data_IF_424111384276
#
_entry.id   IF_424111384276
#
_cell.length_a   1.000
_cell.length_b   1.000
_cell.length_c   1.000
_cell.angle_alpha   90.00
_cell.angle_beta   90.00
_cell.angle_gamma   90.00
#
_symmetry.space_group_name_H-M   'P 1'
#
loop_
_entity.id
_entity.type
_entity.pdbx_description
1 polymer ?
#
# COMPACT_ATOMS: atom_id res chain seq x y z
N UNK A 1 25.69 17.99 48.17
CA UNK A 1 24.59 17.40 48.23
C UNK A 1 24.48 16.66 46.99
N UNK A 2 24.64 15.90 46.13
CA UNK A 2 24.46 14.96 44.55
C UNK A 2 22.95 15.08 44.78
N UNK A 3 22.26 15.85 44.26
CA UNK A 3 20.88 15.57 44.11
C UNK A 3 20.57 14.69 43.00
N UNK A 4 20.42 13.43 42.75
CA UNK A 4 20.62 12.52 42.37
C UNK A 4 19.63 12.67 40.60
N UNK A 5 19.83 12.33 39.45
CA UNK A 5 19.86 12.58 38.37
C UNK A 5 18.18 11.93 38.54
N UNK A 6 17.33 11.14 38.71
CA UNK A 6 16.10 11.34 39.27
C UNK A 6 14.95 12.17 38.94
N UNK A 7 15.51 13.60 40.11
CA UNK A 7 14.90 15.01 39.81
C UNK A 7 14.78 15.25 38.34
N UNK A 8 15.60 15.27 37.70
CA UNK A 8 15.94 15.98 36.22
C UNK A 8 14.59 15.49 35.26
N UNK A 9 14.35 14.15 35.27
CA UNK A 9 13.36 13.37 34.28
C UNK A 9 12.24 13.78 34.50
N UNK A 10 11.46 14.55 36.04
CA UNK A 10 10.42 14.59 36.46
C UNK A 10 9.61 16.02 36.07
N UNK A 11 10.27 16.45 35.55
CA UNK A 11 10.11 18.34 35.04
C UNK A 11 9.76 18.74 33.56
N UNK A 12 8.71 18.37 33.33
CA UNK A 12 7.43 18.68 32.04
C UNK A 12 7.58 20.25 31.90
N UNK A 13 8.24 20.61 29.98
CA UNK A 13 8.02 21.62 30.10
C UNK A 13 6.74 21.97 28.74
N UNK A 14 6.06 22.51 28.96
CA UNK A 14 4.87 23.19 28.01
C UNK A 14 4.89 24.34 26.99
N UNK A 15 4.80 24.05 25.83
CA UNK A 15 4.76 25.40 25.11
C UNK A 15 3.30 25.26 24.88
N UNK A 16 2.90 26.71 24.97
CA UNK A 16 1.82 27.08 24.08
C UNK A 16 2.22 27.28 22.37
N UNK A 17 1.19 26.64 21.56
CA UNK A 17 1.32 28.01 20.37
C UNK A 17 -0.10 28.46 19.84
N UNK A 18 -0.16 29.37 19.60
CA UNK A 18 -1.15 29.99 19.23
C UNK A 18 -1.59 30.67 18.11
N UNK A 19 -2.43 30.02 17.26
CA UNK A 19 -2.73 30.66 15.64
C UNK A 19 -4.17 31.71 15.72
N UNK A 20 -4.09 32.43 14.99
CA UNK A 20 -5.34 33.27 14.45
C UNK A 20 -5.32 34.68 13.86
N UNK A 21 -6.19 35.48 14.35
CA UNK A 21 -6.43 36.99 14.32
C UNK A 21 -5.63 37.39 15.72
N UNK A 22 -4.84 38.32 15.15
CA UNK A 22 -3.92 39.42 16.19
C UNK A 22 -4.99 39.53 17.87
N UNK A 23 -6.11 39.23 17.31
CA UNK A 23 -7.42 39.88 18.93
C UNK A 23 -7.22 38.34 19.11
N UNK A 24 -7.71 37.12 18.96
CA UNK A 24 -7.32 35.93 19.26
C UNK A 24 -6.63 35.21 19.73
N UNK A 25 -5.36 35.64 19.31
CA UNK A 25 -3.98 35.64 19.87
C UNK A 25 -3.75 35.66 20.96
N UNK A 26 -4.08 37.13 21.22
CA UNK A 26 -4.09 37.62 22.42
C UNK A 26 -4.72 37.13 23.50
N UNK A 27 -6.00 36.99 23.42
CA UNK A 27 -6.97 36.30 23.90
C UNK A 27 -6.33 35.28 24.88
N UNK A 28 -6.19 34.10 23.84
CA UNK A 28 -5.51 32.86 24.13
C UNK A 28 -4.45 33.21 25.47
N UNK A 29 -3.47 33.97 24.98
CA UNK A 29 -1.94 33.91 25.95
C UNK A 29 -2.34 34.41 26.85
N UNK A 30 -3.70 35.10 26.46
CA UNK A 30 -3.74 36.26 28.70
C UNK A 30 -4.86 34.84 29.18
N UNK A 31 -5.55 34.08 28.68
CA UNK A 31 -5.94 32.97 29.08
C UNK A 31 -4.99 31.79 29.37
N UNK A 32 -4.30 31.78 29.14
CA UNK A 32 -3.14 31.01 29.40
C UNK A 32 -2.14 31.07 30.19
N UNK A 33 -1.49 32.92 30.32
CA UNK A 33 -1.18 33.16 31.68
C UNK A 33 -2.37 33.65 33.20
N UNK A 34 -3.41 33.40 32.78
CA UNK A 34 -4.44 33.51 34.18
C UNK A 34 -4.58 31.86 34.53
N UNK A 35 -4.37 31.24 33.56
CA UNK A 35 -4.78 30.07 34.06
C UNK A 35 -4.36 28.95 33.78
N UNK A 36 -2.77 28.64 33.58
CA UNK A 36 -1.87 27.58 32.94
C UNK A 36 -2.12 25.87 33.58
N UNK A 37 -2.82 26.14 34.54
CA UNK A 37 -2.90 24.61 35.22
C UNK A 37 -3.75 23.92 34.20
N UNK A 38 -5.29 25.12 33.82
CA UNK A 38 -6.21 24.91 33.03
C UNK A 38 -5.17 23.94 31.40
N UNK A 39 -4.84 24.65 30.73
CA UNK A 39 -4.12 24.13 29.59
C UNK A 39 -2.99 23.18 29.70
N UNK A 40 -2.29 22.91 30.90
CA UNK A 40 -1.32 21.44 31.48
C UNK A 40 -2.34 20.36 31.74
N UNK A 41 -3.20 20.44 32.19
CA UNK A 41 -4.54 19.91 32.63
C UNK A 41 -5.56 19.37 31.20
N UNK A 42 -5.37 19.58 30.15
CA UNK A 42 -5.71 19.96 28.81
C UNK A 42 -4.84 18.81 28.48
N UNK A 43 -4.09 19.31 27.95
CA UNK A 43 -2.70 19.17 27.45
C UNK A 43 -2.52 17.26 28.37
N UNK A 44 -2.70 17.00 29.41
CA UNK A 44 -2.14 15.83 30.07
C UNK A 44 -3.53 15.05 29.49
N UNK A 45 -4.89 15.39 29.63
CA UNK A 45 -6.21 14.69 29.13
C UNK A 45 -5.93 14.13 27.73
N UNK A 46 -5.25 15.09 26.68
CA UNK A 46 -5.69 14.61 25.62
C UNK A 46 -4.41 14.14 24.88
N UNK A 47 -3.01 13.90 26.00
CA UNK A 47 -2.56 12.38 25.94
C UNK A 47 -3.44 11.22 25.88
N UNK A 48 -2.91 10.71 24.57
CA UNK A 48 -3.55 9.30 24.55
C UNK A 48 -2.72 8.52 25.37
N UNK A 49 -2.89 8.64 27.08
CA UNK A 49 -3.17 7.26 28.05
C UNK A 49 -4.12 6.69 26.89
N UNK A 50 -3.35 5.88 26.07
CA UNK A 50 -3.92 4.45 25.42
C UNK A 50 -4.44 3.50 26.90
N UNK A 51 -5.05 2.98 27.28
CA UNK A 51 -5.07 1.73 28.26
C UNK A 51 -3.86 0.89 27.59
N UNK A 52 -3.10 0.45 28.71
CA UNK A 52 -2.02 -0.67 27.53
C UNK A 52 -2.88 -1.61 26.61
N UNK A 53 -2.86 -2.19 25.30
CA UNK A 53 -3.73 -2.21 24.58
C UNK A 53 -3.57 -3.40 25.11
N UNK A 54 -4.17 -4.33 25.00
CA UNK A 54 -4.63 -5.76 25.05
C UNK A 54 -4.04 -6.56 23.94
N UNK A 55 -2.68 -7.53 24.12
CA UNK A 55 -2.14 -7.72 22.86
C UNK A 55 -2.58 -9.44 22.97
N UNK A 56 -2.75 -10.26 22.28
CA UNK A 56 -2.23 -11.49 21.98
C UNK A 56 -0.53 -11.82 22.13
N UNK A 57 -0.82 -13.47 22.85
CA UNK A 57 0.43 -13.63 23.17
C UNK A 57 1.61 -13.52 21.87
N UNK A 58 2.72 -13.10 22.66
CA UNK A 58 3.86 -12.58 21.70
C UNK A 58 3.98 -11.30 21.18
N UNK A 59 2.97 -10.71 20.97
CA UNK A 59 2.75 -9.29 20.45
C UNK A 59 3.11 -7.78 21.25
N UNK A 60 3.46 -8.55 22.22
CA UNK A 60 4.30 -7.01 23.10
C UNK A 60 6.04 -7.02 22.88
N UNK A 61 6.10 -7.46 22.42
CA UNK A 61 7.36 -8.04 21.31
C UNK A 61 8.09 -6.88 20.80
N UNK A 62 6.71 -6.56 19.51
CA UNK A 62 6.98 -5.83 18.55
C UNK A 62 5.95 -4.24 18.69
N UNK A 63 6.21 -3.88 20.07
CA UNK A 63 5.00 -2.53 20.48
C UNK A 63 5.48 -1.47 20.13
N UNK A 64 7.29 -1.23 20.17
CA UNK A 64 7.76 -0.31 20.37
C UNK A 64 7.82 0.26 18.64
N UNK A 65 8.39 -0.65 17.78
CA UNK A 65 8.35 -0.59 16.14
C UNK A 65 6.88 0.01 15.81
N UNK A 66 5.77 -0.68 16.70
CA UNK A 66 4.36 -0.16 16.03
C UNK A 66 4.03 1.08 16.67
N UNK A 67 4.67 1.43 17.70
CA UNK A 67 4.36 2.83 18.44
C UNK A 67 5.06 3.94 17.39
N UNK A 68 5.98 3.33 17.54
CA UNK A 68 7.56 4.61 16.56
C UNK A 68 6.12 4.86 14.79
N UNK A 69 6.18 3.76 14.79
CA UNK A 69 5.45 4.09 12.91
C UNK A 69 4.08 4.59 12.95
N UNK A 70 3.32 4.31 14.27
CA UNK A 70 2.10 5.44 14.07
C UNK A 70 2.13 6.52 14.35
N UNK A 71 3.58 6.73 15.44
CA UNK A 71 4.16 8.22 15.68
C UNK A 71 4.45 8.69 14.43
N UNK A 72 4.86 8.12 13.45
CA UNK A 72 5.79 8.80 11.93
C UNK A 72 4.38 8.84 10.96
N UNK A 73 3.77 8.04 11.06
CA UNK A 73 2.40 7.93 10.06
C UNK A 73 1.52 9.17 10.60
N UNK A 74 1.70 9.29 11.57
CA UNK A 74 0.00 10.61 12.28
C UNK A 74 0.96 12.04 12.04
N UNK A 75 2.44 11.86 12.10
CA UNK A 75 3.35 13.38 11.90
C UNK A 75 3.83 13.62 10.80
N UNK A 76 3.36 12.59 9.89
CA UNK A 76 4.16 12.61 7.85
C UNK A 76 2.37 13.56 7.46
N UNK A 77 1.94 15.11 7.96
CA UNK A 77 1.15 15.11 8.12
C UNK A 77 1.65 17.07 6.86
N UNK A 78 1.13 17.42 6.20
CA UNK A 78 1.78 18.64 5.24
C UNK A 78 0.21 19.73 5.51
N UNK A 79 0.41 20.35 5.07
CA UNK A 79 -0.81 21.85 5.13
C UNK A 79 -1.47 21.33 4.57
N UNK A 80 -2.84 21.46 4.78
CA UNK A 80 -4.01 21.01 3.86
C UNK A 80 -4.32 21.34 2.17
N UNK A 81 -3.96 20.98 1.63
CA UNK A 81 -3.84 21.20 0.36
C UNK A 81 -5.63 21.51 -1.02
N UNK A 82 -5.38 22.81 -1.17
CA UNK A 82 -6.45 23.16 -1.98
C UNK A 82 -6.57 22.42 -3.16
N UNK A 83 -7.22 21.73 -2.93
CA UNK A 83 -7.97 20.93 -4.37
C UNK A 83 -9.39 20.80 -4.56
N UNK A 84 -10.01 20.93 -6.05
CA UNK A 84 -11.50 20.72 -6.05
C UNK A 84 -12.59 21.51 -5.31
N UNK A 85 -12.14 23.03 -4.65
CA UNK A 85 -12.49 23.95 -4.57
C UNK A 85 -12.40 23.30 -2.57
N UNK A 86 -11.86 22.83 -2.18
CA UNK A 86 -11.81 22.19 -0.82
C UNK A 86 -10.18 22.24 -0.48
N UNK A 87 -9.95 22.77 1.39
CA UNK A 87 -9.05 22.58 2.00
C UNK A 87 -9.17 20.85 2.35
N UNK A 88 -8.32 19.95 1.69
CA UNK A 88 -8.09 18.52 1.99
C UNK A 88 -6.83 18.51 3.12
N UNK A 89 -6.61 17.72 4.06
CA UNK A 89 -5.65 16.98 5.01
C UNK A 89 -4.69 15.83 3.88
N UNK A 90 -4.06 16.60 3.96
CA UNK A 90 -2.57 15.50 3.42
C UNK A 90 -1.65 14.44 4.04
N UNK A 91 -1.80 13.75 4.39
CA UNK A 91 -0.63 12.48 4.87
C UNK A 91 -0.07 12.31 3.51
N UNK A 92 1.63 11.90 4.01
CA UNK A 92 2.56 12.03 3.12
C UNK A 92 3.49 10.49 3.76
N UNK A 93 4.23 10.27 2.53
CA UNK A 93 5.02 8.92 2.95
C UNK A 93 6.10 9.51 4.17
N UNK A 94 6.60 10.69 4.31
CA UNK A 94 7.74 11.33 4.46
C UNK A 94 7.58 13.01 4.34
N UNK A 95 8.55 13.92 5.42
CA UNK A 95 8.28 15.00 5.46
C UNK A 95 8.58 15.71 4.09
N UNK A 96 9.97 15.17 3.90
CA UNK A 96 10.85 15.67 2.55
C UNK A 96 9.92 14.97 0.88
N UNK A 97 8.86 14.03 1.37
CA UNK A 97 8.15 13.76 0.19
C UNK A 97 6.74 14.32 0.45
N UNK A 98 6.48 15.93 0.20
CA UNK A 98 5.48 16.61 0.55
C UNK A 98 3.95 16.42 -0.28
N UNK A 99 4.27 15.79 -1.85
CA UNK A 99 3.36 15.86 -2.77
C UNK A 99 2.38 15.08 -2.83
N UNK A 100 1.71 14.65 -3.57
CA UNK A 100 0.73 14.05 -3.37
C UNK A 100 1.25 12.45 -4.18
N UNK A 101 1.39 11.49 -3.40
CA UNK A 101 1.85 10.05 -4.40
C UNK A 101 0.79 9.49 -4.31
N UNK A 102 0.67 9.08 -5.55
CA UNK A 102 -1.32 7.83 -5.31
C UNK A 102 -0.61 6.65 -4.50
N UNK A 103 0.21 6.01 -4.85
CA UNK A 103 -0.06 4.43 -4.53
C UNK A 103 0.28 4.48 -2.99
N UNK A 104 1.42 5.78 -2.23
CA UNK A 104 2.11 5.69 -1.04
C UNK A 104 0.65 5.39 0.00
N UNK A 105 0.02 6.71 -0.30
CA UNK A 105 -1.46 7.35 0.07
C UNK A 105 -2.29 6.00 -0.14
N UNK A 106 -2.25 5.09 -0.62
CA UNK A 106 -3.19 3.70 -0.66
C UNK A 106 -2.68 3.00 0.60
N UNK A 107 -1.15 2.94 0.88
CA UNK A 107 -0.21 1.93 1.92
C UNK A 107 -1.02 3.31 3.22
N UNK A 108 -0.62 4.17 3.27
CA UNK A 108 -0.97 5.29 4.73
C UNK A 108 -2.36 4.73 4.76
N UNK A 109 -3.35 4.89 4.11
CA UNK A 109 -4.51 4.64 4.54
C UNK A 109 -5.18 3.00 5.03
N UNK A 110 -4.13 2.31 4.75
CA UNK A 110 -4.39 0.69 5.22
C UNK A 110 -3.67 1.13 6.66
N UNK A 111 -2.21 1.79 6.78
CA UNK A 111 -1.73 1.94 7.89
C UNK A 111 -2.98 2.50 9.02
N UNK A 112 -3.33 3.41 8.75
CA UNK A 112 -4.48 4.66 9.58
C UNK A 112 -5.67 3.66 9.82
N UNK A 113 -5.80 2.48 9.05
CA UNK A 113 -7.20 1.64 9.27
C UNK A 113 -6.79 1.40 10.88
N UNK A 114 -5.86 1.57 11.35
CA UNK A 114 -5.55 0.53 12.63
C UNK A 114 -5.05 1.91 13.26
N UNK A 115 -4.69 2.74 12.79
CA UNK A 115 -4.56 4.32 13.85
C UNK A 115 -5.77 5.09 14.30
N UNK A 116 -6.57 5.13 12.93
CA UNK A 116 -7.85 5.83 13.11
C UNK A 116 -8.67 5.92 11.67
N UNK A 117 -9.86 5.32 11.86
CA UNK A 117 -10.88 5.00 10.61
C UNK A 117 -11.38 6.11 9.86
N UNK A 118 -11.02 7.13 10.04
CA UNK A 118 -11.52 8.79 9.41
C UNK A 118 -10.52 9.00 8.86
N UNK A 119 -9.65 8.86 9.50
CA UNK A 119 -8.21 9.40 8.75
C UNK A 119 -8.21 8.52 7.63
N UNK A 120 -8.09 7.59 7.85
CA UNK A 120 -8.64 6.09 6.28
C UNK A 120 -8.72 6.68 5.41
N UNK A 121 -9.96 7.03 6.02
CA UNK A 121 -11.40 7.59 4.98
C UNK A 121 -11.07 8.92 3.67
N UNK A 122 -10.14 10.06 4.56
CA UNK A 122 -9.67 11.43 4.62
C UNK A 122 -8.54 10.72 3.60
N UNK A 123 -7.61 9.54 3.75
CA UNK A 123 -6.62 9.49 3.19
C UNK A 123 -7.20 9.37 1.32
N UNK A 124 -8.07 8.23 1.54
CA UNK A 124 -9.13 7.52 0.17
C UNK A 124 -9.41 8.74 -0.47
N UNK A 125 -10.26 9.42 0.27
CA UNK A 125 -10.61 11.10 -0.32
C UNK A 125 -10.01 11.90 -0.65
N UNK A 126 -8.84 12.02 -0.60
CA UNK A 126 -7.86 12.81 -0.87
C UNK A 126 -6.97 12.24 -2.77
N UNK A 127 -7.34 11.70 -2.84
CA UNK A 127 -6.77 11.04 -4.24
C UNK A 127 -7.94 10.86 -4.84
N UNK A 128 -9.72 11.38 -4.89
CA UNK A 128 -10.33 10.93 -5.52
C UNK A 128 -11.29 12.60 -6.20
N UNK A 129 -11.34 12.64 -7.24
CA UNK A 129 -12.46 13.57 -8.23
C UNK A 129 -14.09 13.29 -7.69
N UNK A 130 -14.61 14.33 -7.42
CA UNK A 130 -16.13 14.22 -7.15
C UNK A 130 -16.17 13.77 -8.85
N UNK A 131 -18.03 13.04 -9.01
CA UNK A 131 -17.93 12.33 -9.83
C UNK A 131 -18.18 13.26 -11.23
N UNK A 132 -17.88 12.90 -12.52
CA UNK A 132 -18.76 14.10 -13.20
C UNK A 132 -17.10 15.07 -13.43
N UNK A 133 -16.18 15.13 -12.68
CA UNK A 133 -15.14 16.32 -12.45
C UNK A 133 -14.29 16.36 -14.29
N UNK A 134 -13.63 16.85 -14.60
CA UNK A 134 -13.06 17.10 -15.56
C UNK A 134 -11.34 16.06 -15.72
N UNK A 135 -10.91 16.21 -14.51
CA UNK A 135 -10.17 15.29 -14.13
C UNK A 135 -10.72 14.29 -13.44
N UNK A 136 -10.51 12.68 -13.80
CA UNK A 136 -10.70 12.09 -13.15
C UNK A 136 -9.67 11.26 -12.15
N UNK A 137 -8.93 12.20 -11.90
CA UNK A 137 -8.02 11.74 -10.99
C UNK A 137 -7.13 12.84 -10.21
N UNK A 138 -6.39 13.08 -8.68
CA UNK A 138 -5.38 14.11 -8.78
C UNK A 138 -4.42 13.27 -8.36
N UNK A 139 -3.04 13.51 -8.81
CA UNK A 139 -1.89 12.40 -9.09
C UNK A 139 -1.16 13.50 -8.54
N UNK A 140 0.14 12.38 -8.54
CA UNK A 140 1.48 12.43 -8.62
C UNK A 140 1.62 11.09 -8.47
N UNK A 141 3.25 10.77 -8.98
CA UNK A 141 3.95 9.50 -8.56
C UNK A 141 2.90 7.97 -9.09
N UNK A 142 2.61 7.15 -9.11
CA UNK A 142 2.28 5.96 -9.67
C UNK A 142 0.87 5.56 -9.49
N UNK A 143 0.30 4.97 -10.95
CA UNK A 143 -0.94 4.65 -10.90
C UNK A 143 -1.58 3.67 -10.90
N UNK A 144 -0.65 3.04 -9.47
CA UNK A 144 -1.66 1.53 -8.89
C UNK A 144 -2.70 1.99 -8.05
N UNK A 145 -3.58 1.17 -7.82
CA UNK A 145 -4.86 1.35 -7.32
C UNK A 145 -5.02 0.84 -5.87
N UNK A 146 -4.00 1.13 -5.52
CA UNK A 146 -3.99 0.78 -3.59
C UNK A 146 -5.30 1.31 -2.80
N UNK A 147 -5.28 2.28 -3.05
CA UNK A 147 -6.76 3.18 -2.72
C UNK A 147 -7.64 2.39 -3.17
N UNK A 148 -8.05 2.09 -3.66
CA UNK A 148 -9.21 0.66 -4.18
C UNK A 148 -8.93 -0.18 -3.47
N UNK A 149 -7.80 -1.25 -3.05
CA UNK A 149 -7.07 -2.15 -1.76
C UNK A 149 -7.44 -1.51 -0.21
N UNK A 150 -7.20 -0.26 0.00
CA UNK A 150 -7.80 0.14 1.09
C UNK A 150 -8.52 0.37 1.18
N UNK A 151 -9.97 0.82 0.51
CA UNK A 151 -11.35 1.32 0.49
C UNK A 151 -12.01 -0.60 0.56
N UNK A 152 -11.11 -1.53 0.39
CA UNK A 152 -11.85 -2.74 0.29
C UNK A 152 -11.61 -3.23 2.08
N UNK A 153 -10.43 -2.99 2.71
CA UNK A 153 -9.89 -3.15 4.18
C UNK A 153 -10.91 -1.82 4.90
N UNK A 154 -10.95 -1.07 4.45
CA UNK A 154 -11.78 0.11 4.63
C UNK A 154 -12.94 -0.66 5.52
N UNK A 155 -13.62 -0.90 3.94
CA UNK A 155 -14.97 -1.56 4.47
C UNK A 155 -15.00 -2.09 5.68
N UNK A 156 -14.40 -3.59 5.34
CA UNK A 156 -14.00 -4.83 6.26
C UNK A 156 -13.55 -4.90 7.39
N UNK A 157 -13.15 -3.70 7.81
CA UNK A 157 -13.11 -3.17 9.03
C UNK A 157 -13.82 -1.85 10.11
N UNK A 158 -14.94 -1.22 8.70
CA UNK A 158 -15.94 -0.60 9.30
C UNK A 158 -17.36 -0.85 9.03
N UNK A 159 -18.00 -1.62 8.08
CA UNK A 159 -18.93 -1.98 7.77
C UNK A 159 -19.49 -0.38 6.94
N UNK A 160 -18.98 0.83 6.97
CA UNK A 160 -19.97 1.76 6.75
C UNK A 160 -20.25 1.92 5.75
N UNK A 161 -21.67 2.31 5.31
CA UNK A 161 -21.98 1.89 3.91
C UNK A 161 -22.41 3.31 3.37
N UNK A 162 -22.31 4.67 4.19
CA UNK A 162 -22.29 5.71 4.22
C UNK A 162 -20.56 6.26 3.15
N UNK A 163 -19.71 5.72 3.85
CA UNK A 163 -18.24 5.29 3.36
C UNK A 163 -18.37 4.87 2.10
N UNK A 164 -18.90 3.44 2.12
CA UNK A 164 -19.21 2.63 1.17
C UNK A 164 -19.74 3.46 -0.27
N UNK A 165 -20.51 3.99 0.15
CA UNK A 165 -21.97 4.96 -1.27
C UNK A 165 -20.75 5.98 -1.49
N UNK A 166 -20.21 6.89 -0.61
CA UNK A 166 -19.21 8.40 -1.08
C UNK A 166 -18.22 7.84 -1.96
N UNK A 167 -17.76 6.47 -1.58
CA UNK A 167 -15.90 6.22 -2.38
C UNK A 167 -16.45 5.63 -3.86
N UNK A 168 -17.38 4.77 -3.58
CA UNK A 168 -17.69 3.67 -4.81
C UNK A 168 -17.21 5.07 -6.28
N UNK A 169 -18.51 5.93 -6.55
CA UNK A 169 -18.41 6.23 -7.87
C UNK A 169 -17.35 7.34 -8.13
N UNK A 170 -16.66 7.77 -6.91
CA UNK A 170 -15.17 8.27 -7.45
C UNK A 170 -14.11 7.19 -8.09
N UNK A 171 -13.86 6.04 -7.02
CA UNK A 171 -13.27 5.64 -7.38
C UNK A 171 -13.30 4.70 -8.65
N UNK A 172 -14.87 4.26 -8.89
CA UNK A 172 -15.39 3.65 -10.38
C UNK A 172 -14.78 5.02 -11.60
N UNK A 173 -14.96 6.10 -11.29
CA UNK A 173 -13.99 7.04 -12.43
C UNK A 173 -12.86 6.85 -12.50
N UNK A 174 -12.03 7.20 -11.56
CA UNK A 174 -10.72 6.62 -11.55
C UNK A 174 -10.35 5.76 -12.11
N UNK A 175 -10.88 4.25 -12.02
CA UNK A 175 -10.84 3.21 -12.71
C UNK A 175 -11.20 2.73 -13.85
N UNK A 176 -12.12 3.43 -14.35
CA UNK A 176 -12.97 3.48 -15.78
C UNK A 176 -11.30 4.35 -16.62
N UNK A 177 -10.91 5.58 -16.41
CA UNK A 177 -9.80 6.25 -16.87
C UNK A 177 -8.98 5.32 -16.97
N UNK A 178 -8.45 4.69 -16.38
CA UNK A 178 -7.28 3.71 -15.88
C UNK A 178 -7.28 2.38 -16.72
N UNK A 179 -8.42 1.84 -16.97
CA UNK A 179 -9.09 0.69 -18.03
C UNK A 179 -8.98 1.10 -19.32
N UNK A 180 -8.86 2.40 -19.73
CA UNK A 180 -8.89 2.87 -21.40
C UNK A 180 -10.65 3.40 -21.65
N UNK A 181 -11.56 3.16 -20.75
CA UNK A 181 -12.91 3.40 -21.28
C UNK A 181 -13.21 4.60 -21.12
N UNK A 182 -12.18 5.25 -20.85
CA UNK A 182 -12.45 6.76 -21.36
C UNK A 182 -12.14 7.11 -22.69
N UNK A 183 -12.86 7.93 -23.29
CA UNK A 183 -11.91 8.49 -24.71
C UNK A 183 -10.89 8.81 -24.79
N UNK A 184 -10.30 9.79 -23.83
CA UNK A 184 -8.87 10.81 -23.51
C UNK A 184 -8.41 9.67 -22.86
N UNK A 185 -8.77 8.33 -22.30
CA UNK A 185 -6.85 7.10 -21.97
C UNK A 185 -6.58 6.37 -23.04
N UNK A 186 -5.41 6.35 -23.06
CA UNK A 186 -4.44 5.97 -24.11
C UNK A 186 -3.76 4.59 -23.27
N UNK A 187 -4.29 4.07 -21.88
CA UNK A 187 -3.61 2.75 -21.26
C UNK A 187 -4.06 1.73 -21.59
N UNK A 188 -4.71 1.70 -22.50
CA UNK A 188 -5.13 0.05 -23.23
C UNK A 188 -4.60 0.36 -24.39
N UNK A 189 -3.93 -1.03 -24.65
CA UNK A 189 -3.63 -1.67 -26.02
C UNK A 189 -4.88 -2.04 -26.65
N UNK A 190 -4.60 -1.48 -28.15
CA UNK A 190 -5.72 -1.57 -29.02
C UNK A 190 -6.04 -2.85 -29.33
N UNK A 191 -5.02 -4.43 -29.66
CA UNK A 191 -4.72 -5.35 -30.17
C UNK A 191 -4.81 -6.12 -28.85
N UNK A 192 -3.82 -6.13 -28.32
CA UNK A 192 -3.73 -7.29 -26.72
C UNK A 192 -4.90 -6.68 -25.64
N UNK A 193 -5.21 -5.42 -25.35
CA UNK A 193 -5.96 -5.54 -23.93
C UNK A 193 -5.26 -4.78 -22.61
N UNK A 194 -4.01 -5.49 -22.84
CA UNK A 194 -3.23 -5.38 -21.58
C UNK A 194 -3.29 -3.71 -21.47
N UNK A 195 -2.73 -3.04 -19.75
CA UNK A 195 -2.82 -2.08 -19.41
C UNK A 195 -0.87 -1.61 -19.72
N UNK A 196 -0.92 -0.20 -20.21
CA UNK A 196 0.21 0.51 -19.90
C UNK A 196 -0.04 1.54 -19.26
N UNK A 197 0.73 2.58 -18.57
CA UNK A 197 0.29 4.02 -18.06
C UNK A 197 1.69 5.15 -18.20
N UNK A 198 2.46 4.65 -19.31
CA UNK A 198 3.57 5.54 -19.46
C UNK A 198 3.39 6.59 -20.26
N UNK A 199 2.21 6.98 -20.49
CA UNK A 199 1.63 8.12 -21.61
C UNK A 199 1.02 9.36 -19.82
N UNK A 200 1.21 8.93 -18.76
CA UNK A 200 1.09 9.53 -17.77
C UNK A 200 1.43 9.42 -16.46
N UNK A 201 2.41 8.32 -16.28
CA UNK A 201 3.40 8.23 -15.42
C UNK A 201 4.49 7.85 -15.71
N UNK A 202 5.72 8.66 -15.10
CA UNK A 202 7.06 8.17 -15.28
C UNK A 202 7.24 6.88 -15.38
N UNK A 203 6.44 6.18 -14.22
CA UNK A 203 6.58 4.26 -14.07
C UNK A 203 5.30 3.88 -14.16
N UNK A 204 5.32 2.52 -14.10
CA UNK A 204 3.77 1.87 -13.92
C UNK A 204 3.77 0.87 -12.15
N UNK A 205 4.85 0.88 -11.63
CA UNK A 205 4.66 -0.06 -10.26
C UNK A 205 5.10 0.86 -9.01
N UNK A 206 5.49 2.19 -9.05
CA UNK A 206 5.98 3.05 -7.97
C UNK A 206 7.84 2.61 -7.85
N UNK A 207 8.06 1.80 -8.94
CA UNK A 207 9.35 1.50 -8.63
C UNK A 207 11.01 1.90 -9.30
N UNK A 208 10.84 2.92 -8.81
CA UNK A 208 12.04 3.91 -9.62
C UNK A 208 12.99 3.18 -10.13
N UNK A 209 13.81 2.29 -9.54
CA UNK A 209 15.01 1.83 -10.78
C UNK A 209 14.53 0.53 -11.01
N UNK A 210 13.48 -0.62 -10.86
CA UNK A 210 13.22 -1.87 -11.19
C UNK A 210 13.81 -2.29 -12.74
N UNK A 211 14.49 -3.05 -12.98
CA UNK A 211 15.64 -2.89 -13.76
C UNK A 211 14.44 -3.11 -15.20
N UNK A 212 13.65 -3.82 -16.17
CA UNK A 212 12.64 -3.81 -17.39
C UNK A 212 12.13 -2.03 -17.17
N UNK A 213 11.60 -1.65 -15.99
CA UNK A 213 10.91 -0.33 -16.15
C UNK A 213 12.25 1.24 -16.51
N UNK A 214 13.03 0.75 -15.82
CA UNK A 214 14.32 1.48 -15.79
C UNK A 214 14.80 1.32 -17.42
N UNK A 215 15.02 0.32 -18.13
CA UNK A 215 15.16 -0.15 -19.65
C UNK A 215 14.08 0.76 -20.12
N UNK A 216 13.59 0.70 -20.10
CA UNK A 216 12.11 1.13 -20.65
C UNK A 216 12.10 2.68 -21.14
N UNK A 217 12.42 3.25 -19.53
CA UNK A 217 12.47 4.71 -19.70
C UNK A 217 14.01 5.33 -20.71
N UNK A 218 14.57 4.68 -20.73
CA UNK A 218 15.91 4.97 -21.27
C UNK A 218 16.10 4.83 -22.10
N UNK A 219 14.72 3.65 -23.46
CA UNK A 219 14.79 3.92 -24.88
C UNK A 219 13.14 4.01 -24.95
N UNK A 220 13.12 5.12 -25.12
CA UNK A 220 11.76 5.92 -25.78
C UNK A 220 11.41 5.51 -26.80
N UNK A 221 12.19 4.44 -27.51
CA UNK A 221 11.47 3.91 -28.74
C UNK A 221 11.00 2.61 -28.71
N UNK A 222 10.53 1.85 -27.68
CA UNK A 222 10.27 0.56 -27.19
C UNK A 222 9.00 0.87 -26.18
N UNK A 223 9.49 2.07 -25.56
CA UNK A 223 8.21 2.58 -24.46
C UNK A 223 6.73 2.32 -24.92
N UNK A 224 6.25 3.32 -26.02
CA UNK A 224 5.00 2.90 -25.99
C UNK A 224 4.35 1.47 -26.54
N UNK A 225 5.51 0.68 -26.61
CA UNK A 225 4.70 -0.72 -27.25
C UNK A 225 5.41 -2.11 -26.19
N UNK A 226 5.15 -1.79 -24.86
CA UNK A 226 5.47 -2.47 -24.05
C UNK A 226 4.65 -2.11 -22.83
N UNK A 227 3.85 -3.49 -22.22
CA UNK A 227 2.87 -3.15 -21.35
C UNK A 227 3.73 -4.18 -20.01
N UNK A 228 3.53 -3.56 -19.00
CA UNK A 228 3.88 -4.02 -17.46
C UNK A 228 3.04 -5.43 -17.50
N UNK A 229 3.16 -6.36 -16.40
CA UNK A 229 2.34 -6.89 -15.76
C UNK A 229 1.35 -6.65 -14.68
N UNK A 230 2.43 -6.19 -13.57
CA UNK A 230 2.06 -4.91 -12.08
C UNK A 230 0.26 -4.20 -12.89
N UNK A 231 0.82 -3.33 -14.10
CA UNK A 231 -0.54 -2.41 -14.59
C UNK A 231 -1.65 -3.44 -14.45
N UNK A 232 -2.22 -4.47 -15.09
CA UNK A 232 -3.07 -4.98 -15.44
C UNK A 232 -3.39 -6.08 -14.48
N UNK A 233 -2.63 -6.58 -13.73
CA UNK A 233 -2.70 -7.60 -12.34
C UNK A 233 -3.99 -6.62 -11.50
N UNK A 234 -2.86 -5.59 -11.07
CA UNK A 234 -3.78 -4.91 -10.07
C UNK A 234 -4.72 -4.11 -10.24
N UNK A 235 -4.95 -3.72 -11.68
CA UNK A 235 -6.45 -3.34 -11.81
C UNK A 235 -7.51 -4.41 -12.30
N UNK A 236 -6.98 -5.67 -12.75
CA UNK A 236 -7.57 -6.58 -12.80
C UNK A 236 -8.46 -7.21 -11.05
N UNK A 237 -7.50 -6.84 -10.13
CA UNK A 237 -7.68 -7.01 -8.51
C UNK A 237 -8.45 -5.81 -7.84
N UNK A 238 -8.32 -4.97 -8.54
CA UNK A 238 -9.39 -3.54 -8.25
C UNK A 238 -10.45 -3.73 -8.77
N UNK A 239 -10.78 -4.26 -10.22
CA UNK A 239 -12.21 -4.52 -10.71
C UNK A 239 -12.71 -5.72 -10.04
N UNK A 240 -12.22 -6.79 -8.99
CA UNK A 240 -13.06 -7.80 -8.65
C UNK A 240 -13.42 -6.99 -7.36
N UNK A 241 -12.74 -6.24 -6.60
CA UNK A 241 -12.73 -4.98 -5.13
C UNK A 241 -14.07 -4.25 -5.72
N UNK A 242 -14.11 -3.59 -6.70
CA UNK A 242 -15.15 -2.51 -7.21
C UNK A 242 -16.53 -3.53 -7.48
N UNK A 243 -16.19 -4.87 -7.84
CA UNK A 243 -17.75 -5.81 -8.10
C UNK A 243 -18.11 -6.51 -6.93
N UNK A 244 -17.31 -6.47 -5.70
CA UNK A 244 -17.80 -7.05 -4.81
C UNK A 244 -18.77 -5.66 -3.78
N UNK A 245 -17.91 -4.54 -4.00
CA UNK A 245 -18.85 -3.53 -3.66
C UNK A 245 -20.21 -3.17 -4.05
N UNK A 246 -20.08 -3.17 -5.80
CA UNK A 246 -21.34 -3.24 -6.87
C UNK A 246 -22.24 -4.10 -6.30
N UNK A 247 -21.98 -5.96 -5.29
CA UNK A 247 -23.13 -6.66 -5.33
C UNK A 247 -23.38 -5.91 -3.83
N UNK A 248 -22.82 -5.58 -2.74
CA UNK A 248 -23.05 -5.22 -1.82
C UNK A 248 -24.35 -3.62 -1.90
N UNK A 249 -24.28 -2.99 -3.31
CA UNK A 249 -25.05 -2.06 -3.03
C UNK A 249 -26.11 -2.15 -4.35
N UNK A 250 -26.07 -3.32 -4.77
CA UNK A 250 -27.34 -3.97 -6.04
C UNK A 250 -26.92 -3.53 -6.84
N UNK A 251 -25.87 -3.00 -7.15
CA UNK A 251 -25.43 -2.42 -8.98
C UNK A 251 -25.44 -3.44 -9.75
N UNK A 252 -26.47 -3.83 -10.46
CA UNK A 252 -26.28 -5.03 -11.18
C UNK A 252 -25.76 -4.71 -12.53
N UNK A 253 -25.62 -3.28 -13.46
CA UNK A 253 -25.32 -3.43 -14.34
C UNK A 253 -23.32 -3.04 -14.37
N UNK A 254 -23.18 -2.50 -13.03
CA UNK A 254 -21.67 -2.41 -12.75
C UNK A 254 -21.38 -3.94 -12.64
N UNK A 255 -22.15 -5.09 -11.86
CA UNK A 255 -21.36 -6.65 -11.59
C UNK A 255 -20.96 -7.29 -13.01
N UNK A 256 -21.97 -6.56 -13.93
CA UNK A 256 -22.08 -7.20 -14.93
C UNK A 256 -20.65 -6.58 -16.32
N UNK A 257 -20.52 -5.85 -15.89
CA UNK A 257 -19.20 -4.74 -16.69
C UNK A 257 -18.24 -4.99 -15.87
N UNK A 258 -17.71 -5.46 -14.73
CA UNK A 258 -16.78 -5.79 -13.85
C UNK A 258 -16.45 -7.15 -14.28
N UNK A 259 -17.42 -8.07 -14.35
CA UNK A 259 -17.43 -9.69 -14.52
C UNK A 259 -17.09 -9.51 -16.23
N UNK A 260 -17.40 -8.57 -17.22
CA UNK A 260 -16.64 -9.00 -18.60
C UNK A 260 -15.10 -8.44 -18.07
N UNK A 261 -15.05 -7.21 -17.32
CA UNK A 261 -13.30 -6.78 -17.69
C UNK A 261 -12.75 -7.72 -16.87
N UNK A 262 -12.95 -8.19 -15.83
CA UNK A 262 -12.46 -9.62 -15.18
C UNK A 262 -11.78 -10.77 -16.02
N UNK A 263 -13.14 -10.82 -17.02
CA UNK A 263 -12.90 -12.25 -18.02
C UNK A 263 -11.62 -11.85 -19.14
N UNK A 264 -11.71 -10.70 -19.44
CA UNK A 264 -11.12 -10.12 -20.69
C UNK A 264 -9.84 -10.21 -19.98
N UNK A 265 -9.51 -9.36 -19.07
CA UNK A 265 -7.84 -9.01 -18.31
C UNK A 265 -7.47 -10.44 -17.84
N UNK A 266 -8.04 -11.29 -17.36
CA UNK A 266 -7.64 -12.29 -16.61
C UNK A 266 -6.89 -13.29 -18.20
N UNK A 267 -8.39 -13.62 -18.77
CA UNK A 267 -7.50 -13.81 -20.37
C UNK A 267 -5.71 -13.57 -20.98
N UNK A 268 -6.07 -12.06 -21.28
CA UNK A 268 -5.45 -11.82 -22.33
C UNK A 268 -3.73 -12.09 -21.38
N UNK A 269 -4.10 -11.93 -19.53
CA UNK A 269 -2.85 -12.19 -19.08
C UNK A 269 -2.00 -13.25 -18.75
N UNK A 270 -3.40 -14.37 -19.18
CA UNK A 270 -2.74 -15.95 -19.27
C UNK A 270 -1.97 -16.14 -20.52
N UNK A 271 -2.51 -15.85 -21.53
CA UNK A 271 -2.81 -15.58 -23.17
C UNK A 271 -1.12 -14.81 -23.37
N UNK A 272 -1.15 -14.25 -22.77
CA UNK A 272 0.58 -13.13 -23.38
C UNK A 272 1.62 -12.77 -22.46
N UNK A 273 1.26 -13.27 -20.85
CA UNK A 273 2.43 -12.45 -20.25
C UNK A 273 2.75 -13.90 -19.34
N UNK A 274 2.53 -14.95 -19.43
CA UNK A 274 2.73 -16.15 -18.73
C UNK A 274 4.00 -16.69 -19.47
N UNK A 275 5.04 -17.14 -18.93
CA UNK A 275 6.73 -17.03 -19.72
C UNK A 275 6.40 -18.98 -18.72
N UNK A 276 6.68 -19.65 -19.83
CA UNK A 276 6.57 -21.14 -19.12
C UNK A 276 7.88 -21.22 -19.18
N UNK A 277 9.03 -21.39 -19.38
CA UNK A 277 10.63 -21.68 -19.22
C UNK A 277 10.89 -20.67 -17.82
N UNK A 278 10.37 -19.65 -17.41
CA UNK A 278 11.04 -19.13 -16.15
C UNK A 278 9.97 -18.96 -15.18
N UNK A 279 8.92 -19.49 -15.30
CA UNK A 279 7.61 -19.63 -14.34
C UNK A 279 7.45 -18.15 -13.53
N UNK A 280 7.24 -17.23 -14.84
CA UNK A 280 7.36 -15.74 -13.82
C UNK A 280 5.91 -15.22 -15.38
N UNK A 281 5.26 -14.08 -14.72
CA UNK A 281 4.95 -13.82 -15.87
C UNK A 281 5.81 -12.39 -16.44
N UNK A 282 5.58 -11.85 -17.82
CA UNK A 282 6.68 -11.01 -18.04
C UNK A 282 6.22 -10.00 -18.92
N UNK A 283 7.26 -8.70 -18.91
CA UNK A 283 6.68 -7.69 -19.74
C UNK A 283 5.72 -8.44 -21.23
N UNK A 284 5.04 -7.75 -21.84
CA UNK A 284 4.74 -7.66 -23.56
C UNK A 284 5.13 -7.16 -23.94
N UNK A 285 5.82 -7.26 -25.33
CA UNK A 285 6.03 -6.49 -26.30
C UNK A 285 4.68 -6.39 -27.28
N UNK A 286 4.66 -5.27 -27.91
CA UNK A 286 3.78 -5.20 -29.11
C UNK A 286 3.76 -4.34 -30.39
N UNK A 287 3.09 -4.95 -31.53
CA UNK A 287 3.66 -4.01 -32.81
C UNK A 287 2.85 -2.55 -32.78
N UNK A 288 3.04 -2.29 -34.05
CA UNK A 288 1.82 -0.47 -34.20
C UNK A 288 0.78 -0.44 -34.02
N UNK A 289 0.10 -1.89 -34.76
CA UNK A 289 -1.34 -1.65 -33.96
C UNK A 289 -1.58 -2.44 -32.85
N UNK A 290 -0.58 -2.81 -31.44
CA UNK A 290 -1.29 -3.13 -30.49
C UNK A 290 -1.54 -4.51 -30.14
N UNK A 291 -1.10 -5.17 -31.06
CA UNK A 291 -1.06 -6.87 -30.87
C UNK A 291 0.08 -7.39 -30.20
N UNK A 292 -0.03 -8.29 -29.24
CA UNK A 292 0.84 -8.76 -28.08
C UNK A 292 1.65 -9.77 -29.17
N UNK A 293 3.04 -9.47 -28.83
CA UNK A 293 4.49 -10.17 -29.78
C UNK A 293 4.90 -11.47 -29.07
N UNK A 294 5.46 -11.00 -28.02
CA UNK A 294 6.36 -11.62 -26.83
C UNK A 294 6.30 -11.29 -25.89
N UNK A 295 7.31 -12.01 -24.78
CA UNK A 295 7.93 -11.84 -23.31
C UNK A 295 9.05 -10.86 -23.71
N UNK A 296 8.90 -9.69 -23.22
CA UNK A 296 10.42 -8.72 -23.53
C UNK A 296 11.43 -9.50 -22.36
N UNK A 297 12.31 -9.71 -23.26
CA UNK A 297 13.62 -10.23 -22.49
C UNK A 297 15.20 -9.51 -22.40
N UNK A 298 15.34 -9.63 -21.32
CA UNK A 298 17.21 -9.21 -21.14
C UNK A 298 18.23 -9.78 -21.95
N UNK A 299 18.83 -8.77 -21.93
CA UNK A 299 20.20 -9.14 -22.72
C UNK A 299 20.86 -10.63 -23.02
N UNK A 300 20.50 -11.39 -22.50
CA UNK A 300 21.06 -13.20 -22.24
C UNK A 300 19.41 -13.88 -22.69
N UNK A 301 18.39 -13.08 -23.41
CA UNK A 301 16.89 -13.68 -23.52
C UNK A 301 16.36 -14.25 -22.05
N UNK A 302 16.69 -14.24 -20.83
CA UNK A 302 15.63 -14.30 -19.70
C UNK A 302 14.61 -13.76 -19.75
N UNK A 303 13.85 -13.64 -19.08
CA UNK A 303 12.49 -13.19 -18.68
C UNK A 303 12.61 -11.84 -17.89
N UNK A 304 12.57 -10.97 -17.93
CA UNK A 304 13.32 -9.86 -18.12
C UNK A 304 12.71 -8.87 -16.78
N UNK A 305 11.72 -9.96 -16.18
CA UNK A 305 10.25 -9.50 -15.14
C UNK A 305 10.22 -10.75 -13.87
N UNK A 306 11.44 -11.31 -13.54
CA UNK A 306 11.63 -12.15 -12.67
C UNK A 306 11.95 -11.39 -11.55
N UNK A 307 11.22 -11.30 -10.75
CA UNK A 307 10.64 -10.69 -9.46
C UNK A 307 9.45 -10.42 -8.78
N UNK A 308 8.84 -9.50 -7.81
CA UNK A 308 7.83 -9.54 -7.43
C UNK A 308 6.72 -9.18 -8.47
N UNK A 309 7.23 -8.10 -9.67
CA UNK A 309 5.95 -7.49 -10.42
C UNK A 309 5.39 -8.82 -11.12
N UNK A 310 6.80 -10.05 -11.54
CA UNK A 310 6.33 -11.02 -12.01
C UNK A 310 5.40 -12.16 -11.58
N UNK A 311 4.93 -12.00 -10.32
CA UNK A 311 4.43 -12.22 -8.83
C UNK A 311 2.97 -11.85 -9.12
N UNK A 312 2.44 -10.73 -9.59
CA UNK A 312 1.70 -9.84 -8.95
C UNK A 312 0.37 -10.73 -9.71
N UNK A 313 0.36 -11.38 -10.61
CA UNK A 313 -1.48 -12.23 -11.24
C UNK A 313 -1.37 -13.16 -10.02
N UNK A 314 -0.60 -13.84 -8.72
CA UNK A 314 -1.38 -14.29 -8.13
C UNK A 314 -2.12 -13.44 -7.25
N UNK A 315 -1.61 -12.28 -6.91
CA UNK A 315 -2.70 -11.13 -6.04
C UNK A 315 -4.33 -11.35 -6.83
N UNK A 316 -3.99 -10.71 -8.09
CA UNK A 316 -4.88 -10.79 -9.41
C UNK A 316 -6.14 -11.72 -8.87
N UNK A 317 -5.71 -12.53 -8.52
CA UNK A 317 -6.28 -14.63 -8.58
C UNK A 317 -6.68 -14.94 -9.38
N UNK A 318 -5.26 -14.96 -10.50
CA UNK A 318 -5.67 -16.10 -11.57
C UNK A 318 -5.00 -17.00 -12.44
N UNK A 319 -4.33 -17.00 -11.61
CA UNK A 319 -3.17 -18.38 -11.39
C UNK A 319 -3.29 -19.63 -11.62
N UNK A 320 -3.19 -20.27 -12.32
CA UNK A 320 -3.63 -21.93 -12.35
C UNK A 320 -2.63 -22.44 -11.00
N UNK A 321 -3.61 -23.58 -10.58
CA UNK A 321 -2.51 -24.63 -9.74
C UNK A 321 -0.83 -24.45 -9.62
N UNK A 322 -0.62 -24.68 -11.57
CA UNK A 322 0.81 -25.20 -11.69
C UNK A 322 1.21 -24.17 -11.37
N UNK A 323 0.66 -23.05 -12.34
CA UNK A 323 1.59 -21.36 -11.93
C UNK A 323 1.59 -20.73 -10.26
N UNK A 324 0.58 -20.93 -9.08
CA UNK A 324 0.79 -21.19 -7.92
C UNK A 324 2.13 -21.80 -7.01
N UNK A 325 2.07 -22.96 -7.53
CA UNK A 325 3.23 -23.80 -7.26
C UNK A 325 4.83 -23.24 -7.83
N UNK A 326 4.84 -22.65 -8.80
CA UNK A 326 5.64 -22.22 -9.22
C UNK A 326 5.90 -20.84 -8.47
N UNK A 327 4.93 -19.95 -8.71
CA UNK A 327 5.21 -18.58 -7.85
C UNK A 327 5.27 -18.79 -6.45
N UNK A 328 4.61 -19.70 -5.80
CA UNK A 328 5.33 -19.68 -3.80
C UNK A 328 6.68 -20.17 -4.33
N UNK A 329 6.91 -21.40 -4.68
CA UNK A 329 8.23 -21.87 -4.54
C UNK A 329 9.39 -20.89 -5.56
N UNK A 330 9.35 -19.79 -6.00
CA UNK A 330 9.96 -18.63 -6.32
C UNK A 330 9.86 -18.07 -5.00
N UNK A 331 8.92 -17.21 -4.32
CA UNK A 331 8.83 -16.65 -3.06
C UNK A 331 9.37 -16.92 -2.23
N UNK A 332 9.64 -18.30 -1.68
CA UNK A 332 10.00 -19.07 -0.55
C UNK A 332 11.43 -19.42 -1.19
N UNK A 333 12.22 -19.36 -2.14
CA UNK A 333 13.57 -20.51 -2.14
C UNK A 333 14.66 -18.97 -2.10
N UNK A 334 15.62 -19.62 -0.98
CA UNK A 334 16.55 -18.22 -0.65
C UNK A 334 17.21 -18.19 -1.68
N UNK A 335 17.61 -18.96 -2.53
CA UNK A 335 18.17 -18.34 -4.26
C UNK A 335 17.88 -17.90 -4.87
N UNK A 336 16.13 -17.22 -4.31
CA UNK A 336 15.31 -16.34 -5.60
C UNK A 336 15.21 -15.33 -4.91
N UNK A 337 14.04 -15.37 -4.25
CA UNK A 337 13.11 -13.90 -4.00
C UNK A 337 13.08 -14.09 -2.19
N UNK A 338 13.35 -14.99 -1.84
CA UNK A 338 13.57 -15.22 -0.08
C UNK A 338 14.93 -14.66 0.43
N UNK A 339 14.62 -13.83 1.23
CA UNK A 339 15.77 -13.60 2.18
C UNK A 339 16.05 -12.98 3.45
N UNK A 340 16.40 -13.36 4.67
CA UNK A 340 16.87 -13.02 5.78
C UNK A 340 15.99 -11.86 6.19
N UNK A 341 15.71 -11.01 5.28
CA UNK A 341 14.89 -9.73 5.48
C UNK A 341 13.31 -9.70 5.05
N UNK A 342 13.39 -10.51 4.21
CA UNK A 342 11.89 -10.51 3.54
C UNK A 342 12.00 -10.83 2.10
N UNK A 343 11.17 -10.44 1.47
CA UNK A 343 11.48 -10.70 -0.38
C UNK A 343 11.85 -9.64 -0.74
N UNK A 344 12.89 -10.03 -1.73
CA UNK A 344 13.54 -9.36 -2.38
C UNK A 344 12.67 -8.95 -3.18
N UNK A 345 13.15 -7.62 -4.08
CA UNK A 345 12.19 -7.07 -5.07
C UNK A 345 12.62 -8.12 -6.40
N UNK A 346 13.80 -7.91 -6.48
CA UNK A 346 14.15 -8.68 -8.11
C UNK A 346 15.18 -10.37 -7.45
N UNK A 347 14.51 -11.14 -8.34
CA UNK A 347 15.12 -12.99 -8.18
C UNK A 347 16.31 -12.00 -8.11
N UNK A 348 17.25 -13.23 -7.28
CA UNK A 348 18.57 -13.05 -6.62
C UNK A 348 19.56 -13.54 -8.01
N UNK A 349 18.71 -14.79 -8.77
CA UNK A 349 19.22 -15.40 -9.72
C UNK A 349 19.47 -14.47 -11.02
N UNK A 350 18.49 -13.33 -11.43
CA UNK A 350 18.38 -12.81 -11.91
C UNK A 350 19.28 -12.23 -12.35
N UNK A 351 20.28 -11.94 -13.73
CA UNK A 351 21.59 -11.36 -14.05
C UNK A 351 21.49 -9.79 -13.67
N UNK A 352 20.18 -9.05 -13.87
CA UNK A 352 19.92 -8.05 -13.40
C UNK A 352 19.97 -7.41 -12.04
N UNK A 353 19.77 -7.93 -11.17
CA UNK A 353 19.82 -8.29 -9.41
C UNK A 353 21.04 -7.61 -9.05
N UNK A 354 20.62 -6.61 -7.94
CA UNK A 354 21.47 -5.79 -7.66
C UNK A 354 21.38 -5.73 -5.59
N UNK A 355 21.88 -6.90 -5.33
CA UNK A 355 21.95 -6.97 -3.40
C UNK A 355 21.86 -5.81 -2.48
N UNK A 356 22.35 -4.91 -3.04
CA UNK A 356 22.26 -3.25 -2.08
C UNK A 356 21.52 -2.48 -2.54
N UNK A 357 20.96 -2.99 -4.13
CA UNK A 357 20.13 -1.76 -4.71
C UNK A 357 18.88 -1.17 -4.26
N UNK A 358 18.08 -0.58 -4.59
CA UNK A 358 16.66 -0.23 -4.51
C UNK A 358 15.69 -0.39 -5.15
N UNK A 359 14.49 -0.42 -5.89
CA UNK A 359 13.66 -1.27 -6.21
C UNK A 359 14.29 -2.80 -7.26
N UNK A 360 15.75 -2.62 -7.22
CA UNK A 360 16.52 -3.65 -8.03
C UNK A 360 17.42 -4.45 -7.41
N UNK A 361 16.70 -4.80 -5.77
CA UNK A 361 17.04 -5.58 -4.87
C UNK A 361 16.31 -5.95 -3.91
N UNK A 362 16.67 -4.52 -2.89
CA UNK A 362 16.16 -4.76 -1.79
C UNK A 362 14.98 -5.21 -1.41
N UNK A 363 14.74 -4.96 0.01
CA UNK A 363 13.19 -5.73 0.60
C UNK A 363 12.53 -4.77 0.66
N UNK A 364 11.03 -4.21 0.48
CA UNK A 364 10.10 -3.47 0.67
C UNK A 364 8.93 -4.01 0.80
N UNK A 365 8.09 -3.77 2.07
CA UNK A 365 6.86 -4.31 2.34
C UNK A 365 5.59 -4.08 1.66
N UNK A 366 5.45 -2.95 0.87
CA UNK A 366 4.32 -2.58 -0.20
C UNK A 366 3.57 -3.76 -0.75
N UNK A 367 4.40 -4.42 -1.74
CA UNK A 367 4.59 -5.82 -2.43
C UNK A 367 4.39 -7.08 -1.97
N UNK A 368 4.79 -7.28 -0.62
CA UNK A 368 4.83 -8.33 0.28
C UNK A 368 3.41 -8.16 1.44
N UNK A 369 2.78 -6.94 1.51
CA UNK A 369 1.57 -6.90 1.38
C UNK A 369 0.43 -8.07 1.01
N UNK A 370 0.49 -7.11 -0.58
CA UNK A 370 -0.22 -7.84 -1.55
C UNK A 370 0.00 -9.94 -2.00
N UNK A 371 0.97 -9.55 -1.78
CA UNK A 371 1.33 -10.98 -2.07
C UNK A 371 0.85 -11.77 -0.61
N UNK A 372 0.83 -11.12 0.71
CA UNK A 372 0.19 -11.86 1.59
C UNK A 372 -0.95 -11.96 1.72
N UNK A 373 -1.75 -10.79 1.65
CA UNK A 373 -3.21 -10.79 1.07
C UNK A 373 -3.46 -12.61 -0.28
N UNK A 374 -2.61 -12.46 -1.32
CA UNK A 374 -3.00 -13.45 -1.92
C UNK A 374 -2.51 -14.95 -1.40
N UNK A 375 -1.68 -15.00 -0.65
CA UNK A 375 -1.65 -15.95 0.21
C UNK A 375 -2.56 -16.69 1.33
N UNK A 376 -3.04 -15.91 1.61
CA UNK A 376 -4.60 -16.19 2.41
C UNK A 376 -5.35 -16.42 1.42
N UNK A 377 -5.62 -15.64 0.58
CA UNK A 377 -7.14 -16.87 -0.80
C UNK A 377 -6.87 -17.38 -1.41
N UNK A 378 -5.21 -18.33 -1.16
CA UNK A 378 -4.81 -19.47 -1.71
C UNK A 378 -4.77 -21.04 -0.45
N UNK A 379 -5.18 -20.60 1.10
CA UNK A 379 -5.04 -21.08 1.79
C UNK A 379 -3.91 -21.18 2.42
N UNK A 380 -2.57 -20.53 2.37
CA UNK A 380 -1.30 -20.77 2.64
C UNK A 380 -0.72 -19.48 3.53
N UNK A 381 -1.80 -20.07 4.58
CA UNK A 381 -1.68 -19.41 5.97
C UNK A 381 -0.37 -19.03 6.89
N UNK A 382 0.79 -20.13 6.39
CA UNK A 382 2.41 -20.42 7.32
C UNK A 382 2.89 -19.49 6.56
N UNK A 383 2.74 -19.46 5.34
CA UNK A 383 3.73 -18.92 4.53
C UNK A 383 3.53 -17.06 4.75
N UNK A 384 2.45 -16.63 5.23
CA UNK A 384 1.79 -15.91 4.96
C UNK A 384 1.79 -15.08 6.09
N UNK A 385 2.04 -15.81 6.81
CA UNK A 385 2.60 -15.60 9.02
C UNK A 385 4.24 -15.74 8.75
N UNK A 386 4.91 -15.98 8.01
CA UNK A 386 6.21 -15.59 7.63
C UNK A 386 6.93 -14.77 7.18
N UNK A 387 5.93 -14.23 6.24
CA UNK A 387 6.07 -12.58 5.31
C UNK A 387 6.25 -12.19 6.92
N UNK A 388 5.08 -12.04 7.41
CA UNK A 388 4.93 -10.87 8.56
C UNK A 388 5.55 -10.86 9.58
N UNK A 389 6.02 -12.11 10.19
CA UNK A 389 7.08 -12.08 10.87
C UNK A 389 8.06 -11.84 10.87
N UNK A 390 8.57 -12.23 9.80
CA UNK A 390 9.99 -11.67 9.29
C UNK A 390 10.14 -10.19 9.00
N UNK A 391 9.16 -8.87 8.60
CA UNK A 391 9.22 -8.03 8.03
C UNK A 391 8.57 -7.44 10.17
N UNK A 392 7.98 -8.04 10.82
CA UNK A 392 7.85 -7.45 12.36
C UNK A 392 9.05 -7.94 13.00
N UNK A 393 9.73 -8.90 12.58
CA UNK A 393 11.18 -9.00 13.73
C UNK A 393 12.43 -8.09 13.04
N UNK A 394 12.57 -7.81 11.67
CA UNK A 394 13.38 -7.13 11.06
C UNK A 394 12.86 -5.86 11.88
N UNK A 395 11.52 -5.11 11.54
CA UNK A 395 10.85 -3.82 11.85
C UNK A 395 11.07 -3.52 13.37
N UNK A 396 11.10 -4.23 14.27
CA UNK A 396 11.34 -3.97 15.58
C UNK A 396 12.83 -4.00 15.36
N UNK A 397 13.53 -4.60 15.42
CA UNK A 397 15.09 -4.95 15.38
C UNK A 397 15.61 -3.28 15.09
N UNK A 398 15.39 -2.78 14.16
CA UNK A 398 15.96 -1.79 13.41
C UNK A 398 15.18 -0.73 14.16
N UNK A 399 13.71 -0.65 14.93
CA UNK A 399 13.49 0.80 15.25
C UNK A 399 14.11 0.83 16.75
N UNK A 400 14.54 -0.34 17.88
CA UNK A 400 15.18 -0.35 18.94
C UNK A 400 16.34 -0.05 18.81
N UNK A 401 17.17 -0.27 17.59
CA UNK A 401 18.89 0.43 17.51
C UNK A 401 18.72 1.69 16.85
N UNK A 402 17.95 1.91 16.41
CA UNK A 402 18.19 3.23 15.59
C UNK A 402 17.08 4.20 15.62
N UNK A 403 16.20 3.71 16.27
CA UNK A 403 14.78 4.80 16.83
C UNK A 403 14.15 5.39 15.33
N UNK A 404 14.22 5.30 14.40
CA UNK A 404 13.62 5.36 12.88
C UNK A 404 13.08 4.85 12.30
N UNK A 405 12.10 4.79 11.60
CA UNK A 405 11.26 4.39 10.46
C UNK A 405 11.79 4.48 9.46
N UNK A 406 12.00 3.14 8.20
CA UNK A 406 13.12 3.21 7.35
C UNK A 406 11.62 3.39 5.93
N UNK A 407 12.51 3.43 4.50
CA UNK A 407 11.40 2.92 3.49
C UNK A 407 11.79 1.56 3.16
N UNK A 408 12.95 0.79 3.33
CA UNK A 408 13.31 -0.42 2.84
C UNK A 408 14.70 -1.04 3.64
N UNK A 409 14.65 -2.16 3.19
CA UNK A 409 15.72 -3.23 3.67
C UNK A 409 17.08 -3.44 3.37
N UNK A 410 18.42 -3.40 3.01
CA UNK A 410 19.45 -3.57 2.45
C UNK A 410 19.38 -5.03 2.67
N UNK A 411 19.55 -6.17 1.72
CA UNK A 411 19.47 -7.07 2.03
C UNK A 411 20.88 -7.47 2.85
N UNK A 412 22.35 -7.28 2.02
CA UNK A 412 23.49 -7.78 3.03
C UNK A 412 24.20 -7.53 4.24
N UNK A 413 23.32 -6.20 4.71
CA UNK A 413 23.26 -6.00 6.27
C UNK A 413 22.47 -6.15 6.76
N UNK A 414 20.64 -6.21 6.42
CA UNK A 414 19.41 -6.50 7.34
C UNK A 414 19.10 -5.71 7.78
N UNK A 415 19.74 -3.75 7.45
CA UNK A 415 20.00 -2.67 7.85
C UNK A 415 18.28 -2.02 7.21
N UNK A 416 17.76 -1.04 8.10
CA UNK A 416 17.30 -0.05 7.30
C UNK A 416 17.43 1.16 6.46
N UNK A 417 17.10 1.47 5.13
CA UNK A 417 17.52 2.40 4.35
C UNK A 417 16.56 3.26 3.94
N UNK A 418 17.25 4.53 3.21
CA UNK A 418 16.54 5.42 2.66
C UNK A 418 15.82 6.43 3.81
N UNK A 419 14.94 7.24 3.66
CA UNK A 419 14.59 8.02 4.47
C UNK A 419 14.58 7.98 5.77
N UNK A 420 14.56 8.25 7.04
CA UNK A 420 14.71 7.66 8.49
C UNK A 420 13.58 8.05 9.20
N UNK A 421 12.52 8.71 8.93
CA UNK A 421 10.97 8.83 9.21
C UNK A 421 9.71 8.72 8.55
N UNK A 422 9.78 7.72 7.49
CA UNK A 422 9.41 7.10 6.56
C UNK A 422 8.35 6.17 6.65
N UNK A 423 7.08 6.63 6.74
CA UNK A 423 5.39 5.65 7.20
C UNK A 423 4.34 5.40 5.48
N UNK A 424 4.86 5.96 4.66
CA UNK A 424 4.43 5.21 3.39
C UNK A 424 4.24 4.16 3.39
N UNK A 425 5.10 3.31 2.47
CA UNK A 425 5.43 2.26 1.78
C UNK A 425 5.63 1.10 3.18
N UNK A 426 5.55 1.83 4.55
CA UNK A 426 6.24 0.82 5.36
C UNK A 426 4.92 0.67 6.50
N UNK A 427 4.08 1.45 5.86
CA UNK A 427 2.36 1.21 6.82
C UNK A 427 2.30 -0.38 6.67
N UNK A 428 2.72 -1.26 5.98
CA UNK A 428 1.92 -2.62 6.11
C UNK A 428 2.11 -3.88 8.00
N UNK A 429 3.32 -2.76 8.18
CA UNK A 429 4.05 -3.25 9.53
C UNK A 429 2.67 -3.41 10.54
N UNK A 430 1.84 -1.83 10.16
CA UNK A 430 0.59 -1.87 11.53
C UNK A 430 -0.11 -2.82 10.49
N UNK A 431 -0.59 -3.24 9.72
CA UNK A 431 -1.45 -4.47 9.22
C UNK A 431 -1.11 -5.59 9.55
N UNK A 432 0.08 -6.33 9.80
CA UNK A 432 0.44 -7.47 10.27
C UNK A 432 0.36 -7.35 11.79
N UNK A 433 1.16 -5.95 11.98
CA UNK A 433 0.75 -6.40 13.63
C UNK A 433 -0.65 -6.31 13.84
N UNK A 434 -1.56 -5.68 13.26
CA UNK A 434 -3.11 -5.76 13.74
C UNK A 434 -3.46 -7.40 13.59
N UNK A 435 -3.27 -7.98 12.66
CA UNK A 435 -3.74 -9.09 12.35
C UNK A 435 -3.22 -9.75 12.60
N UNK A 436 -1.87 -10.21 13.72
CA UNK A 436 -1.42 -11.37 14.50
C UNK A 436 -1.66 -11.14 15.90
N UNK A 437 -1.56 -9.98 16.30
CA UNK A 437 -1.67 -9.12 17.75
C UNK A 437 -2.49 -8.68 18.35
N UNK A 438 -3.52 -7.68 18.01
CA UNK A 438 -4.48 -7.30 18.35
C UNK A 438 -5.63 -8.24 18.42
N UNK A 439 -6.08 -8.35 19.41
CA UNK A 439 -7.52 -8.95 19.89
C UNK A 439 -8.51 -8.30 19.33
N UNK A 440 -9.88 -8.96 18.36
CA UNK A 440 -10.90 -8.49 17.66
C UNK A 440 -10.80 -7.61 16.32
N UNK A 441 -9.01 -8.21 16.00
CA UNK A 441 -9.11 -7.85 14.54
C UNK A 441 -9.22 -8.79 13.43
N UNK A 442 -9.80 -8.89 12.28
CA UNK A 442 -9.64 -10.09 11.54
C UNK A 442 -8.80 -9.42 9.50
N UNK A 443 -8.07 -10.10 9.73
CA UNK A 443 -7.53 -9.95 8.51
C UNK A 443 -7.69 -10.94 7.51
N UNK A 444 -8.47 -10.57 6.12
CA UNK A 444 -8.74 -11.63 5.13
C UNK A 444 -7.60 -11.44 3.83
N UNK A 445 -7.74 -12.56 3.32
CA UNK A 445 -7.63 -12.32 1.69
C UNK A 445 -8.46 -11.35 0.79
N UNK A 446 -8.14 -11.58 -0.39
CA UNK A 446 -9.16 -10.08 -1.14
C UNK A 446 -10.34 -10.88 -1.60
N UNK A 447 -10.64 -11.92 -1.95
CA UNK A 447 -11.85 -12.61 -2.24
C UNK A 447 -12.92 -12.50 -1.39
N UNK A 448 -12.53 -12.37 0.13
CA UNK A 448 -13.25 -12.22 1.32
C UNK A 448 -13.80 -11.02 1.48
N UNK A 449 -15.03 -10.30 0.98
CA UNK A 449 -15.98 -9.41 1.63
C UNK A 449 -16.66 -10.02 2.75
N UNK A 450 -16.38 -8.94 4.12
CA UNK A 450 -17.15 -8.97 5.21
C UNK A 450 -18.58 -8.38 5.39
N UNK A 451 -19.38 -9.19 5.06
CA UNK A 451 -20.69 -8.54 5.63
C UNK A 451 -21.63 -7.61 7.01
N UNK A 452 -20.85 -8.49 7.98
CA UNK A 452 -20.75 -8.53 9.33
C UNK A 452 -19.77 -9.09 10.07
N UNK A 453 -19.56 -8.53 11.25
CA UNK A 453 -18.97 -8.81 12.49
C UNK A 453 -19.37 -9.08 13.56
N UNK A 454 -19.27 -10.14 14.10
CA UNK A 454 -19.39 -9.87 15.40
C UNK A 454 -19.01 -11.15 16.29
N UNK A 455 -18.07 -10.67 17.49
CA UNK A 455 -17.17 -11.02 18.60
C UNK A 455 -17.84 -11.24 19.82
N UNK A 456 -17.41 -12.51 20.28
CA UNK A 456 -17.85 -12.95 21.60
C UNK A 456 -17.25 -11.69 22.49
N UNK A 457 -17.36 -11.57 23.89
CA UNK A 457 -16.36 -10.16 24.80
C UNK A 457 -15.11 -10.89 24.86
N UNK A 458 -14.76 -12.29 25.01
CA UNK A 458 -13.57 -12.34 24.90
C UNK A 458 -12.92 -12.53 23.50
N UNK A 459 -13.32 -11.75 22.39
CA UNK A 459 -12.68 -12.03 21.42
C UNK A 459 -12.00 -13.15 20.99
N UNK A 460 -12.57 -14.71 21.44
CA UNK A 460 -12.21 -16.12 21.21
C UNK A 460 -13.08 -16.71 20.04
N UNK A 461 -13.84 -15.92 19.43
CA UNK A 461 -14.87 -16.52 18.61
C UNK A 461 -15.26 -15.01 17.34
N UNK A 462 -15.32 -15.56 16.18
CA UNK A 462 -15.74 -14.76 15.25
C UNK A 462 -16.72 -15.31 14.16
N UNK A 463 -17.42 -14.41 13.50
CA UNK A 463 -18.76 -15.10 12.55
C UNK A 463 -18.49 -14.18 11.66
N UNK A 464 -18.53 -14.29 10.40
CA UNK A 464 -17.99 -13.62 9.38
C UNK A 464 -19.59 -13.63 8.50
#
# INVERSE_FOLDING_TARGET
ESRGLGDVYKRQLYMLVCTGSREKVRQDLELFHSTPEKFVSLAQSQQPVKPEEALLPGGKKYSFGHQLLQAALLSNVVYPVYTQKEYIRHFTPGKNWNSLYTWDLGFIALGMIDVDITKAFECIRAYTTPVGSESAFIHHGTPLPIQMYAYYDLWNNSQSREVLKFLYPRLKQYFDFMLGNNPNSTTRMKGSGLLRTWDYFYNSGGWDDYPPQQALRSDKSQYPFVTPVVTSAYYLRAAKILRLAAKEMGLKEDIKSYDRIIKNLSKVLQTYAWDEESGYFGYVTHDASGDAKAIFRYKDQSNFNKGLDGVTPLAAGICTPEQVDRLVGHLFSPKELWTSSGLSTVDQSAPYYQADGYWNGAVWFPHQWVIWKALLDIGKGEQAYQIAQTALDKWEQECQESYYTFEHFIISSGRGAGWHQFSGLSSPILNWFAAYYKPGKVSTGFEIWIAENHFNTDYSQYRA
#
